data_IF_454197694047
#
_entry.id   IF_454197694047
#
_cell.length_a   1.000
_cell.length_b   1.000
_cell.length_c   1.000
_cell.angle_alpha   90.00
_cell.angle_beta   90.00
_cell.angle_gamma   90.00
#
_symmetry.space_group_name_H-M   'P 1'
#
loop_
_entity.id
_entity.type
_entity.pdbx_description
1 polymer ?
#
# COMPACT_ATOMS: atom_id res chain seq x y z
N UNK A 1 -22.39 3.48 2.93
CA UNK A 1 -23.97 2.71 2.59
C UNK A 1 -24.86 2.98 1.76
N UNK A 2 -24.81 4.51 1.23
CA UNK A 2 -26.02 5.48 0.38
C UNK A 2 -25.78 4.74 -1.12
N UNK A 3 -24.65 3.72 -1.34
CA UNK A 3 -24.73 3.51 -2.91
C UNK A 3 -25.11 2.21 -3.06
N UNK A 4 -25.02 1.35 -2.17
CA UNK A 4 -25.69 -0.18 -2.28
C UNK A 4 -25.94 -0.56 -0.87
N UNK A 5 -27.67 -0.63 -0.44
CA UNK A 5 -27.45 -1.37 1.28
C UNK A 5 -27.54 -2.39 1.28
N UNK A 6 -26.97 -3.59 0.26
CA UNK A 6 -26.32 -4.79 0.79
C UNK A 6 -25.06 -5.40 0.05
N UNK A 7 -24.50 -4.27 1.31
CA UNK A 7 -22.58 -4.71 0.75
C UNK A 7 -22.80 -6.05 1.71
N UNK A 8 -21.75 -6.91 1.19
CA UNK A 8 -20.99 -8.14 2.15
C UNK A 8 -20.26 -7.08 2.57
N UNK A 9 -19.44 -7.93 4.20
CA UNK A 9 -18.47 -7.55 4.88
C UNK A 9 -17.24 -7.82 4.10
N UNK A 10 -17.30 -8.47 3.22
CA UNK A 10 -15.94 -8.77 2.25
C UNK A 10 -15.79 -7.83 1.40
N UNK A 11 -17.45 -6.73 0.53
CA UNK A 11 -17.13 -6.00 -0.11
C UNK A 11 -16.54 -4.75 0.61
N UNK A 12 -17.08 -4.32 1.55
CA UNK A 12 -16.39 -3.18 2.79
C UNK A 12 -14.98 -3.14 3.18
N UNK A 13 -14.78 -4.71 3.53
CA UNK A 13 -13.30 -5.14 3.89
C UNK A 13 -12.28 -4.43 2.09
N UNK A 14 -12.71 -4.97 1.43
CA UNK A 14 -12.44 -5.15 -0.09
C UNK A 14 -12.01 -2.81 -0.29
N UNK A 15 -13.29 -2.70 -0.15
CA UNK A 15 -13.31 -1.32 -0.15
C UNK A 15 -11.89 -0.71 0.82
N UNK A 16 -11.77 -0.48 2.23
CA UNK A 16 -10.60 -0.12 2.64
C UNK A 16 -9.40 -0.70 2.41
N UNK A 17 -9.27 -2.09 1.87
CA UNK A 17 -7.96 -2.53 1.19
C UNK A 17 -7.45 -1.96 0.47
N UNK A 18 -8.28 -1.80 -0.79
CA UNK A 18 -7.89 -1.02 -1.97
C UNK A 18 -7.71 0.81 -1.59
N UNK A 19 -8.38 1.41 -1.08
CA UNK A 19 -8.67 2.61 -1.09
C UNK A 19 -8.42 3.33 0.32
N UNK A 20 -7.84 2.40 1.37
CA UNK A 20 -7.66 3.12 3.12
C UNK A 20 -8.62 4.05 3.43
N UNK A 21 -10.12 4.32 2.68
CA UNK A 21 -11.21 4.69 3.23
C UNK A 21 -10.90 5.72 2.40
N UNK A 22 -10.22 6.75 1.61
CA UNK A 22 -9.99 8.09 1.45
C UNK A 22 -11.31 7.97 0.41
N UNK A 23 -11.98 9.39 0.61
CA UNK A 23 -13.28 9.32 -0.41
C UNK A 23 -13.07 9.04 -2.06
N UNK A 24 -12.20 10.16 -2.17
CA UNK A 24 -12.17 10.38 -3.77
C UNK A 24 -11.60 8.58 -4.30
N UNK A 25 -11.22 7.93 -3.73
CA UNK A 25 -10.98 6.39 -4.18
C UNK A 25 -12.26 5.60 -4.45
N UNK A 26 -13.13 5.46 -3.39
CA UNK A 26 -13.97 4.89 -3.36
C UNK A 26 -14.83 5.66 -4.26
N UNK A 27 -15.52 7.03 -4.42
CA UNK A 27 -16.60 7.30 -5.47
C UNK A 27 -15.66 7.11 -6.90
N UNK A 28 -14.67 6.84 -7.07
CA UNK A 28 -13.96 6.51 -8.30
C UNK A 28 -14.64 4.91 -8.36
N UNK A 29 -14.44 4.20 -7.26
CA UNK A 29 -14.77 2.64 -7.79
C UNK A 29 -16.46 2.70 -7.63
N UNK A 30 -17.14 3.14 -7.11
CA UNK A 30 -18.52 3.48 -7.17
C UNK A 30 -19.00 4.13 -8.43
N UNK A 31 -18.75 5.22 -8.82
CA UNK A 31 -18.94 6.40 -10.00
C UNK A 31 -19.22 4.96 -11.55
N UNK A 32 -17.57 3.94 -11.61
CA UNK A 32 -17.44 3.41 -12.42
C UNK A 32 -17.94 1.92 -12.17
N UNK A 33 -19.72 1.60 -10.97
CA UNK A 33 -20.12 0.61 -10.67
C UNK A 33 -19.03 -1.02 -10.31
N UNK A 34 -18.02 -0.85 -9.65
CA UNK A 34 -17.10 -1.79 -9.12
C UNK A 34 -17.54 -1.82 -7.70
N UNK A 35 -18.58 -2.60 -7.81
CA UNK A 35 -18.97 -2.94 -6.38
C UNK A 35 -18.57 -4.11 -5.82
N UNK A 36 -18.39 -5.22 -6.42
CA UNK A 36 -17.83 -5.98 -6.24
C UNK A 36 -16.18 -6.67 -6.32
N UNK A 37 -15.56 -7.05 -5.55
CA UNK A 37 -14.23 -7.48 -5.36
C UNK A 37 -13.56 -7.44 -6.86
N UNK A 38 -13.80 -8.57 -7.44
CA UNK A 38 -14.00 -9.10 -8.75
C UNK A 38 -13.96 -7.76 -9.60
N UNK A 39 -14.53 -6.80 -9.78
CA UNK A 39 -15.00 -5.14 -10.24
C UNK A 39 -14.49 -4.43 -9.82
N UNK A 40 -13.74 -4.49 -8.65
CA UNK A 40 -13.05 -3.16 -8.58
C UNK A 40 -11.53 -3.73 -8.85
N UNK A 41 -11.07 -5.04 -8.89
CA UNK A 41 -9.77 -5.57 -8.94
C UNK A 41 -9.78 -5.56 -10.93
N UNK A 42 -10.69 -5.50 -11.31
CA UNK A 42 -11.06 -5.02 -12.87
C UNK A 42 -11.18 -4.06 -13.47
N UNK A 43 -11.31 -2.65 -12.75
CA UNK A 43 -11.48 -1.71 -12.74
C UNK A 43 -10.08 -1.04 -12.45
N UNK A 44 -9.40 -1.67 -11.36
CA UNK A 44 -8.39 -0.91 -10.90
C UNK A 44 -6.96 -1.73 -11.89
N UNK A 45 -6.94 -2.67 -12.90
CA UNK A 45 -6.14 -3.28 -13.21
C UNK A 45 -6.58 -3.50 -14.59
N UNK A 46 -7.03 -1.65 -15.19
CA UNK A 46 -7.26 -1.50 -16.74
C UNK A 46 -6.15 -0.30 -17.10
N UNK A 47 -6.22 0.03 -18.33
CA UNK A 47 -4.97 1.29 -18.67
C UNK A 47 -5.34 2.07 -18.91
N UNK A 48 -6.63 2.61 -18.86
CA UNK A 48 -7.03 4.01 -18.39
C UNK A 48 -7.24 4.41 -16.97
N UNK A 49 -6.87 3.50 -15.96
CA UNK A 49 -7.18 3.21 -14.46
C UNK A 49 -6.28 4.32 -13.13
N UNK A 50 -6.78 5.32 -12.84
CA UNK A 50 -6.26 6.38 -12.26
C UNK A 50 -5.31 5.66 -11.19
N UNK A 51 -5.68 4.50 -11.07
CA UNK A 51 -5.18 3.92 -9.59
C UNK A 51 -3.47 3.71 -10.10
N UNK A 52 -3.25 3.48 -11.08
CA UNK A 52 -2.13 2.60 -11.81
C UNK A 52 -1.10 4.14 -11.50
N UNK A 53 -1.54 5.17 -11.20
CA UNK A 53 -0.30 6.61 -11.49
C UNK A 53 -0.75 7.42 -9.81
N UNK A 54 -1.79 6.65 -9.35
CA UNK A 54 -2.04 7.26 -8.60
C UNK A 54 -0.98 7.37 -7.09
N UNK A 55 -0.38 6.31 -7.22
CA UNK A 55 0.05 6.30 -5.49
C UNK A 55 1.99 7.04 -6.13
N UNK A 56 1.98 7.32 -6.95
CA UNK A 56 3.13 7.98 -7.19
C UNK A 56 2.92 9.38 -7.58
N UNK A 57 1.70 10.09 -7.94
CA UNK A 57 1.54 11.37 -8.25
C UNK A 57 1.34 11.87 -6.15
N UNK A 58 0.54 10.75 -6.20
CA UNK A 58 0.83 11.13 -4.07
C UNK A 58 1.59 11.70 -3.79
N UNK A 59 2.47 10.51 -3.93
CA UNK A 59 3.90 10.91 -3.22
C UNK A 59 4.85 11.52 -4.28
N UNK A 60 5.10 11.76 -5.22
CA UNK A 60 5.26 13.44 -5.58
C UNK A 60 4.84 14.77 -5.14
N UNK A 61 3.15 14.76 -4.81
CA UNK A 61 2.87 15.77 -4.23
C UNK A 61 3.39 15.79 -2.82
N UNK A 62 3.22 15.46 -2.52
CA UNK A 62 3.58 14.86 -0.08
C UNK A 62 5.19 15.43 -0.48
N UNK A 63 5.79 14.95 -1.18
CA UNK A 63 7.40 15.36 -0.39
C UNK A 63 7.90 15.87 -1.44
N UNK A 64 7.50 16.50 -2.67
CA UNK A 64 8.03 17.22 -3.71
C UNK A 64 9.49 16.60 -4.25
N UNK A 65 10.38 17.23 -4.37
CA UNK A 65 12.06 17.51 -4.56
C UNK A 65 12.76 16.20 -3.85
N UNK A 66 11.91 15.89 -3.07
CA UNK A 66 12.89 14.52 -2.01
C UNK A 66 12.00 13.44 -1.91
N UNK A 67 10.97 13.50 -3.44
CA UNK A 67 10.43 12.11 -3.48
C UNK A 67 11.22 10.74 -3.82
N UNK A 68 12.17 11.01 -4.48
CA UNK A 68 12.80 9.82 -4.99
C UNK A 68 13.21 9.14 -3.80
N UNK A 69 13.86 9.59 -2.63
CA UNK A 69 14.86 9.22 -1.73
C UNK A 69 13.35 8.51 -0.68
N UNK A 70 12.29 9.57 -0.30
CA UNK A 70 11.43 8.68 0.39
C UNK A 70 10.62 7.71 -0.56
N UNK A 71 10.20 7.41 -1.72
CA UNK A 71 9.90 6.27 -2.91
C UNK A 71 10.98 5.09 -2.25
N UNK A 72 12.03 5.39 -2.52
CA UNK A 72 12.83 3.87 -2.42
C UNK A 72 12.98 3.34 -0.68
N UNK A 73 12.31 4.43 0.29
CA UNK A 73 12.84 3.68 1.30
C UNK A 73 11.16 3.02 1.16
N UNK A 74 9.82 3.57 1.13
CA UNK A 74 8.53 3.06 0.93
C UNK A 74 8.67 1.62 0.16
N UNK A 75 9.27 1.53 -0.92
CA UNK A 75 9.51 0.68 -1.74
C UNK A 75 9.63 -0.81 -1.15
N UNK A 76 11.26 -0.40 -0.36
CA UNK A 76 12.47 -0.91 0.61
C UNK A 76 11.47 -1.75 1.43
N UNK A 77 10.23 -1.08 2.15
CA UNK A 77 9.17 -1.53 3.56
C UNK A 77 8.64 -2.18 2.57
N UNK A 78 7.90 -1.95 1.20
CA UNK A 78 6.60 -2.63 1.52
C UNK A 78 7.77 -4.18 0.35
N UNK A 79 8.73 -4.28 -0.03
CA UNK A 79 9.79 -5.42 -0.49
C UNK A 79 10.02 -6.03 0.83
N UNK A 80 9.28 -5.88 2.22
CA UNK A 80 10.06 -6.85 3.57
C UNK A 80 11.33 -6.28 3.84
N UNK A 81 12.00 -5.38 3.54
CA UNK A 81 13.19 -4.43 4.38
C UNK A 81 12.60 -3.52 5.01
N UNK A 82 12.41 -4.08 6.59
CA UNK A 82 11.58 -3.66 7.27
C UNK A 82 12.24 -2.90 8.53
N UNK A 83 13.93 -3.56 8.84
CA UNK A 83 14.77 -3.09 9.55
C UNK A 83 15.67 -1.61 8.99
N UNK A 84 15.97 -0.54 9.68
CA UNK A 84 16.72 0.72 9.19
C UNK A 84 18.33 0.37 8.47
N UNK A 85 18.70 -1.09 8.86
CA UNK A 85 19.66 -1.55 8.38
C UNK A 85 19.64 -2.03 6.96
N UNK A 86 18.60 -2.86 6.93
CA UNK A 86 18.25 -3.88 5.68
C UNK A 86 17.87 -2.83 4.78
N UNK A 87 16.85 -1.63 5.14
CA UNK A 87 16.73 -0.36 3.97
C UNK A 87 17.66 0.49 3.87
N UNK A 88 18.62 1.14 4.24
CA UNK A 88 20.05 1.21 3.96
C UNK A 88 20.66 0.51 3.06
N UNK A 89 20.88 -0.70 2.96
CA UNK A 89 21.53 -1.86 2.54
C UNK A 89 20.87 -1.77 0.86
N UNK A 90 19.49 -2.16 0.79
CA UNK A 90 18.66 -1.94 -0.36
C UNK A 90 18.88 -0.54 -1.07
N UNK A 91 18.91 0.56 -0.19
CA UNK A 91 18.98 1.69 -1.05
C UNK A 91 20.11 2.14 -1.37
N UNK A 92 21.64 1.23 -0.81
CA UNK A 92 23.02 1.70 -1.02
C UNK A 92 23.44 2.97 -0.18
N UNK A 93 22.47 3.53 0.33
CA UNK A 93 22.86 4.77 1.50
C UNK A 93 23.04 4.48 2.68
N UNK A 94 23.76 5.47 3.85
CA UNK A 94 24.02 5.31 5.06
C UNK A 94 23.22 6.32 5.38
N UNK A 95 22.51 5.99 7.03
CA UNK A 95 22.17 7.04 7.68
C UNK A 95 20.61 7.86 7.23
N UNK A 96 19.83 6.98 6.75
CA UNK A 96 18.06 7.50 6.55
C UNK A 96 17.59 7.86 7.73
N UNK A 97 17.64 7.76 9.13
CA UNK A 97 17.30 7.61 10.23
C UNK A 97 16.05 8.69 10.28
N UNK A 98 16.91 9.84 9.94
CA UNK A 98 16.12 11.12 9.35
C UNK A 98 15.07 11.44 8.73
N UNK A 99 15.05 10.55 7.69
CA UNK A 99 14.45 10.11 6.81
C UNK A 99 13.07 9.30 7.35
N UNK A 100 13.82 8.21 7.80
CA UNK A 100 12.68 7.42 8.49
C UNK A 100 11.64 7.80 9.99
N UNK A 101 12.29 9.29 9.97
CA UNK A 101 11.27 9.66 11.64
C UNK A 101 10.52 10.42 10.77
N UNK A 102 10.77 11.14 9.52
CA UNK A 102 10.07 12.21 8.98
C UNK A 102 8.83 11.46 8.62
N UNK A 103 8.92 10.34 7.50
CA UNK A 103 8.48 9.40 7.24
C UNK A 103 7.25 8.86 8.35
N UNK A 104 7.44 8.81 9.61
CA UNK A 104 6.46 8.32 10.72
C UNK A 104 5.81 9.59 11.34
N UNK A 105 6.24 10.40 11.80
CA UNK A 105 6.06 11.97 12.50
C UNK A 105 5.38 12.98 11.78
N UNK A 106 5.87 13.03 10.63
CA UNK A 106 5.03 14.73 10.03
C UNK A 106 4.50 13.37 8.58
N UNK A 107 4.66 12.75 8.16
CA UNK A 107 3.70 11.90 6.88
C UNK A 107 3.37 11.13 7.23
N UNK A 108 3.49 10.45 8.53
CA UNK A 108 2.34 9.38 8.89
C UNK A 108 2.27 8.24 8.21
N UNK A 109 3.27 8.21 7.14
CA UNK A 109 2.64 6.75 6.07
C UNK A 109 3.56 5.83 6.35
N UNK A 110 4.45 5.93 7.65
CA UNK A 110 5.38 4.45 8.26
C UNK A 110 4.57 4.51 9.75
N UNK A 111 4.49 3.22 10.60
CA UNK A 111 4.82 3.39 11.36
C UNK A 111 5.68 2.33 12.12
N UNK A 112 6.28 2.24 13.23
CA UNK A 112 7.27 1.54 14.04
C UNK A 112 6.53 0.22 14.71
N UNK A 113 7.32 -1.08 14.55
CA UNK A 113 6.72 -2.32 15.38
C UNK A 113 7.56 -2.50 16.50
N UNK A 114 7.49 -2.86 17.56
CA UNK A 114 8.46 -3.16 18.46
C UNK A 114 7.80 -4.69 18.46
N UNK A 115 8.70 -5.90 18.27
CA UNK A 115 8.13 -7.27 19.15
C UNK A 115 7.97 -7.33 20.64
N UNK A 116 6.37 -7.80 20.74
CA UNK A 116 5.81 -7.61 21.80
C UNK A 116 6.81 -8.70 22.80
N UNK A 117 7.55 -9.46 22.32
CA UNK A 117 8.68 -9.88 23.72
C UNK A 117 10.14 -9.89 23.48
N UNK A 118 10.45 -9.05 22.95
CA UNK A 118 11.90 -8.62 22.70
C UNK A 118 12.67 -8.32 23.81
N UNK A 119 14.09 -8.83 24.73
CA UNK A 119 14.34 -8.55 25.42
C UNK A 119 15.16 -7.29 26.08
N UNK A 120 14.53 -6.01 26.87
CA UNK A 120 15.29 -5.22 26.93
C UNK A 120 16.55 -5.21 27.02
N UNK A 121 17.14 -3.96 25.48
CA UNK A 121 18.52 -3.77 24.73
C UNK A 121 18.39 -4.47 23.53
N UNK A 122 17.94 -5.00 23.17
CA UNK A 122 17.72 -6.34 21.89
C UNK A 122 16.48 -5.71 20.60
N UNK A 123 16.12 -4.56 20.62
CA UNK A 123 14.65 -4.30 19.99
C UNK A 123 15.14 -3.66 18.80
N UNK A 124 14.82 -4.70 17.86
CA UNK A 124 15.67 -4.72 16.26
C UNK A 124 13.64 -3.64 16.23
N UNK A 125 13.98 -2.49 16.05
CA UNK A 125 12.56 -1.49 15.24
C UNK A 125 12.41 -2.18 13.71
N UNK A 126 11.25 -2.53 13.68
CA UNK A 126 10.83 -2.73 12.26
C UNK A 126 10.01 -1.49 11.92
N UNK A 127 9.82 -1.32 10.14
CA UNK A 127 9.24 -0.43 10.11
C UNK A 127 8.11 -0.98 9.13
N UNK A 128 6.75 -0.57 8.94
CA UNK A 128 5.50 -1.26 8.18
C UNK A 128 4.64 -0.03 7.50
N UNK A 129 4.68 0.30 6.48
CA UNK A 129 3.80 1.42 5.51
C UNK A 129 2.61 1.09 6.52
N UNK A 130 1.67 2.28 6.86
CA UNK A 130 0.33 2.52 7.66
C UNK A 130 -0.74 2.85 6.60
N UNK A 131 -0.47 3.50 5.38
CA UNK A 131 -1.39 3.95 4.65
C UNK A 131 -1.87 2.66 4.03
N UNK A 132 -3.02 2.16 3.95
CA UNK A 132 -3.68 1.41 3.23
C UNK A 132 -3.33 1.10 1.67
N UNK A 133 -4.05 2.12 1.11
CA UNK A 133 -3.83 2.67 -0.47
C UNK A 133 -2.63 2.25 -0.58
N UNK A 134 -1.31 3.15 0.09
CA UNK A 134 -0.07 2.90 -0.67
C UNK A 134 0.12 1.50 -0.37
N UNK A 135 0.34 0.72 0.68
CA UNK A 135 0.47 -0.60 1.05
C UNK A 135 0.29 -1.21 -0.14
N UNK A 136 -1.30 -1.16 -0.72
CA UNK A 136 -1.97 -1.85 -1.91
C UNK A 136 -0.88 -1.50 -3.12
N UNK A 137 -0.93 -0.22 -3.50
CA UNK A 137 0.03 0.10 -4.61
C UNK A 137 1.21 -0.24 -4.69
N UNK A 138 1.84 -0.21 -4.06
CA UNK A 138 3.39 -0.99 -3.68
C UNK A 138 3.61 -2.32 -4.27
N UNK A 139 2.56 -2.85 -3.25
CA UNK A 139 2.37 -4.60 -3.27
C UNK A 139 1.84 -5.05 -5.23
N UNK A 140 1.15 -3.75 -5.56
CA UNK A 140 0.03 -4.73 -6.84
C UNK A 140 0.89 -3.95 -7.94
N UNK A 141 0.56 -2.80 -7.82
CA UNK A 141 1.26 -1.66 -8.87
C UNK A 141 2.57 -1.87 -9.24
N UNK A 142 3.17 -0.83 -7.99
CA UNK A 142 4.19 -0.58 -8.10
C UNK A 142 5.71 -2.29 -8.28
N UNK A 143 5.07 -2.84 -7.67
CA UNK A 143 6.02 -4.35 -8.03
C UNK A 143 5.85 -5.30 -9.20
N UNK A 144 4.74 -5.05 -10.20
CA UNK A 144 4.42 -5.61 -11.43
C UNK A 144 3.92 -4.55 -12.47
N UNK A 145 5.30 -3.22 -12.20
CA UNK A 145 5.07 -2.11 -13.14
C UNK A 145 5.51 -3.09 -14.67
N UNK A 146 6.27 -3.77 -14.83
CA UNK A 146 6.64 -4.57 -15.77
C UNK A 146 5.28 -4.84 -16.50
N UNK A 147 4.40 -5.84 -15.65
CA UNK A 147 3.24 -6.64 -16.37
C UNK A 147 2.42 -5.07 -16.69
N UNK A 148 2.34 -4.25 -16.52
CA UNK A 148 1.56 -2.82 -16.74
C UNK A 148 2.63 -2.50 -18.23
N UNK A 149 3.63 -2.02 -17.95
CA UNK A 149 4.57 -1.51 -19.30
C UNK A 149 4.37 -2.31 -20.48
N UNK A 150 4.01 -4.12 -20.25
CA UNK A 150 3.64 -4.55 -21.19
C UNK A 150 2.10 -4.78 -21.67
N UNK A 151 1.16 -3.77 -20.73
CA UNK A 151 -0.28 -3.94 -21.12
C UNK A 151 -0.53 -5.00 -20.88
N UNK A 152 -0.31 -5.93 -20.05
CA UNK A 152 -0.64 -7.48 -19.94
C UNK A 152 -1.10 -7.12 -18.33
N UNK A 153 -2.52 -6.18 -18.53
CA UNK A 153 -3.74 -5.73 -16.90
C UNK A 153 -4.25 -7.29 -16.83
N UNK A 154 -4.32 -7.79 -17.44
CA UNK A 154 -5.21 -9.49 -17.43
C UNK A 154 -4.86 -10.46 -16.19
N UNK A 155 -3.22 -10.07 -16.44
CA UNK A 155 -2.31 -11.14 -15.86
C UNK A 155 -1.90 -10.07 -14.37
N UNK A 156 -2.30 -8.82 -14.62
CA UNK A 156 -1.80 -8.22 -13.08
C UNK A 156 -3.70 -8.50 -12.39
N UNK A 157 -4.59 -8.48 -12.96
CA UNK A 157 -5.45 -8.36 -12.78
C UNK A 157 -6.17 -10.23 -11.76
N UNK A 158 -5.46 -11.10 -12.07
CA UNK A 158 -5.33 -12.05 -12.06
C UNK A 158 -4.30 -12.56 -11.22
N UNK A 159 -3.56 -12.01 -10.67
CA UNK A 159 -2.25 -11.85 -9.81
C UNK A 159 -3.12 -11.34 -8.33
N UNK A 160 -3.56 -10.17 -8.41
CA UNK A 160 -4.54 -9.70 -6.85
C UNK A 160 -5.70 -10.60 -6.98
N UNK A 161 -6.29 -11.12 -7.61
CA UNK A 161 -7.65 -11.81 -7.39
C UNK A 161 -6.98 -13.37 -6.90
N UNK A 162 -5.58 -13.39 -7.34
CA UNK A 162 -5.30 -15.14 -6.55
C UNK A 162 -4.85 -14.82 -5.03
N UNK A 163 -4.41 -13.95 -4.58
CA UNK A 163 -3.36 -13.19 -3.33
C UNK A 163 -4.53 -12.39 -2.61
N UNK A 164 -5.73 -11.98 -3.35
CA UNK A 164 -6.69 -11.20 -1.76
C UNK A 164 -7.15 -11.70 -0.95
N UNK A 165 -7.55 -13.04 -0.77
CA UNK A 165 -7.66 -13.48 0.63
C UNK A 165 -6.61 -13.63 1.48
N UNK A 166 -4.94 -14.02 1.02
CA UNK A 166 -4.28 -13.61 2.35
C UNK A 166 -4.03 -12.50 2.13
N UNK A 167 -3.50 -11.75 1.40
CA UNK A 167 -3.97 -9.90 1.84
C UNK A 167 -5.30 -9.10 2.21
N UNK A 168 -5.97 -9.51 2.29
CA UNK A 168 -6.86 -8.94 2.96
C UNK A 168 -7.60 -9.64 4.64
N UNK A 169 -6.46 -10.68 4.55
CA UNK A 169 -6.71 -11.44 5.96
C UNK A 169 -5.56 -10.36 6.68
N UNK A 170 -4.39 -10.43 6.33
CA UNK A 170 -3.46 -9.23 7.02
C UNK A 170 -3.75 -8.00 7.10
N UNK A 171 -4.23 -7.17 5.97
CA UNK A 171 -5.18 -6.31 6.20
C UNK A 171 -6.26 -6.02 7.73
N UNK A 172 -7.08 -7.05 7.78
CA UNK A 172 -7.90 -7.04 8.99
C UNK A 172 -7.40 -7.25 10.34
N UNK A 173 -6.02 -8.16 10.12
CA UNK A 173 -5.38 -8.18 11.30
C UNK A 173 -4.95 -6.74 11.82
N UNK A 174 -3.93 -6.12 10.75
CA UNK A 174 -3.50 -5.10 11.54
C UNK A 174 -4.68 -4.16 11.73
N UNK A 175 -5.72 -4.07 11.16
CA UNK A 175 -7.22 -3.03 11.60
C UNK A 175 -7.21 -3.42 13.17
N UNK A 176 -7.09 -4.63 13.46
CA UNK A 176 -7.56 -5.32 14.84
C UNK A 176 -6.19 -4.76 15.87
N UNK A 177 -5.21 -4.39 15.40
CA UNK A 177 -4.26 -4.18 16.42
C UNK A 177 -4.07 -2.89 16.19
N UNK A 178 -4.34 -1.87 15.75
CA UNK A 178 -4.26 -0.43 15.94
C UNK A 178 -5.11 -0.23 17.40
#
# INVERSE_FOLDING_TARGET
SDYKPDYTNDELLAFYTYTGGVPKYVELLVDNKALTIHKMIKYICQSDSPFIDEGRNLLIQEFGKKYGNYFSILDAISSGMNTQSQIEAFMGEKSIGGQLNKLETIYEVIKKQRPLFAKEGSQTVRYEVSDNFLRFWFRYIERNRTLIELGNYEGLSKLINDDYPTYSGKTLELYFKQ
#
